data_IF_984893963099
#
_entry.id   IF_984893963099
#
_cell.length_a   1.000
_cell.length_b   1.000
_cell.length_c   1.000
_cell.angle_alpha   90.00
_cell.angle_beta   90.00
_cell.angle_gamma   90.00
#
_symmetry.space_group_name_H-M   'P 1'
#
loop_
_entity.id
_entity.type
_entity.pdbx_description
1 polymer ?
#
# COMPACT_ATOMS: atom_id res chain seq x y z
N UNK A 1 9.54 -19.15 -1.38
CA UNK A 1 8.55 -18.05 -2.19
C UNK A 1 7.13 -18.64 -1.63
N UNK A 2 6.52 -17.13 -1.69
CA UNK A 2 4.80 -17.52 -1.20
C UNK A 2 4.18 -18.28 -2.32
N UNK A 3 2.87 -18.99 -1.85
CA UNK A 3 2.12 -19.35 -2.97
C UNK A 3 0.96 -19.12 -3.33
N UNK A 4 0.62 -19.29 -4.45
CA UNK A 4 -0.16 -18.21 -5.55
C UNK A 4 -1.67 -17.92 -4.72
N UNK A 5 -2.10 -18.99 -3.14
CA UNK A 5 -3.26 -18.64 -2.56
C UNK A 5 -2.98 -18.00 -1.47
N UNK A 6 -1.85 -17.42 -1.23
CA UNK A 6 -1.17 -16.73 0.16
C UNK A 6 -1.54 -15.21 -0.87
N UNK A 7 0.02 -15.35 -2.16
CA UNK A 7 -0.40 -14.03 -2.47
C UNK A 7 -1.55 -13.03 -2.84
N UNK A 8 -2.61 -14.03 -3.56
CA UNK A 8 -3.94 -13.38 -3.62
C UNK A 8 -4.53 -13.06 -2.34
N UNK A 9 -4.29 -13.63 -1.11
CA UNK A 9 -4.81 -13.22 -0.03
C UNK A 9 -4.01 -12.05 0.56
N UNK A 10 -2.47 -11.87 0.55
CA UNK A 10 -2.13 -10.48 0.77
C UNK A 10 -1.98 -9.51 -0.03
N UNK A 11 -2.44 -9.78 -1.47
CA UNK A 11 -2.97 -8.78 -2.24
C UNK A 11 -4.08 -8.48 -2.16
N UNK A 12 -5.19 -8.79 -1.68
CA UNK A 12 -6.73 -8.37 -1.14
C UNK A 12 -6.17 -7.82 -0.25
N UNK A 13 -5.57 -8.31 0.92
CA UNK A 13 -5.59 -7.49 2.34
C UNK A 13 -4.36 -6.46 1.90
N UNK A 14 -3.53 -6.27 1.20
CA UNK A 14 -3.13 -4.75 0.44
C UNK A 14 -3.64 -3.89 0.07
N UNK A 15 -4.99 -4.39 -0.84
CA UNK A 15 -6.12 -3.74 -1.14
C UNK A 15 -7.17 -2.94 -0.20
N UNK A 16 -7.71 -3.64 0.50
CA UNK A 16 -8.49 -2.90 1.60
C UNK A 16 -7.40 -2.48 2.34
N UNK A 17 -6.07 -2.20 3.00
CA UNK A 17 -5.50 -1.51 3.40
C UNK A 17 -5.26 -0.42 2.70
N UNK A 18 -5.08 -0.38 1.86
CA UNK A 18 -5.11 0.93 0.59
C UNK A 18 -6.44 1.61 0.59
N UNK A 19 -7.23 0.81 0.52
CA UNK A 19 -8.85 1.61 0.25
C UNK A 19 -8.84 2.34 1.90
N UNK A 20 -8.53 2.00 2.91
CA UNK A 20 -8.98 2.59 4.27
C UNK A 20 -7.69 3.85 4.29
N UNK A 21 -6.81 3.92 3.28
CA UNK A 21 -5.52 4.89 3.36
C UNK A 21 -5.80 5.87 2.34
N UNK A 22 -6.51 5.30 1.29
CA UNK A 22 -7.02 6.63 0.50
C UNK A 22 -8.82 7.12 0.14
N UNK A 23 -9.56 6.11 0.46
CA UNK A 23 -10.70 6.62 0.14
C UNK A 23 -11.94 6.13 1.56
N UNK A 24 -11.39 5.69 3.01
CA UNK A 24 -12.07 5.20 3.64
C UNK A 24 -12.37 6.67 4.65
N UNK A 25 -13.68 7.22 5.37
CA UNK A 25 -14.16 8.43 6.03
C UNK A 25 -13.36 7.87 7.23
N UNK A 26 -13.18 6.97 7.36
CA UNK A 26 -12.40 6.52 9.16
C UNK A 26 -11.05 7.70 9.04
N UNK A 27 -10.05 7.78 8.47
CA UNK A 27 -9.12 8.27 7.82
C UNK A 27 -9.15 9.60 7.36
N UNK A 28 -10.02 9.96 7.19
CA UNK A 28 -10.47 11.76 7.12
C UNK A 28 -9.79 12.51 8.25
N UNK A 29 -10.52 12.45 9.30
CA UNK A 29 -9.38 13.41 9.96
C UNK A 29 -8.05 13.78 10.35
N UNK A 30 -7.20 12.19 9.97
CA UNK A 30 -5.93 12.47 9.73
C UNK A 30 -5.08 12.99 8.33
N UNK A 31 -6.38 12.69 7.52
CA UNK A 31 -5.96 13.16 5.87
C UNK A 31 -6.31 14.92 5.79
N UNK A 32 -6.80 15.38 6.65
CA UNK A 32 -7.45 16.64 6.37
C UNK A 32 -6.21 17.96 8.05
N UNK A 33 -5.71 16.88 8.89
CA UNK A 33 -4.77 17.23 9.51
C UNK A 33 -3.31 17.03 8.75
N UNK A 34 -2.96 16.33 8.34
CA UNK A 34 -1.67 16.23 6.76
C UNK A 34 -2.17 17.25 5.80
N UNK A 35 -2.98 17.10 5.28
CA UNK A 35 -3.63 18.61 4.57
C UNK A 35 -3.06 19.93 5.36
N UNK A 36 -4.03 20.19 6.10
CA UNK A 36 -3.67 21.13 7.23
C UNK A 36 -1.91 21.68 7.48
N UNK A 37 -1.78 20.24 7.98
CA UNK A 37 0.02 20.69 7.90
C UNK A 37 0.66 21.28 6.20
N UNK A 38 0.60 20.57 5.52
CA UNK A 38 1.29 21.28 4.20
C UNK A 38 0.41 22.40 3.67
N UNK A 39 -0.14 22.92 3.82
CA UNK A 39 -0.95 24.20 3.90
C UNK A 39 0.02 25.16 4.39
N UNK A 40 0.81 24.88 5.89
CA UNK A 40 1.45 25.72 6.76
C UNK A 40 2.99 26.50 5.84
N UNK A 41 3.17 25.20 4.83
CA UNK A 41 4.25 25.90 4.27
C UNK A 41 4.61 24.65 2.88
N UNK A 42 4.01 24.90 2.17
CA UNK A 42 3.44 25.11 0.73
C UNK A 42 4.76 24.72 -0.28
N UNK A 43 6.16 25.41 -0.03
CA UNK A 43 7.33 25.71 -0.72
C UNK A 43 8.20 24.54 -0.15
N UNK A 44 7.39 23.43 0.56
CA UNK A 44 8.11 22.06 0.82
C UNK A 44 8.52 21.40 0.20
N UNK A 45 9.38 21.21 -0.75
CA UNK A 45 9.49 20.00 -1.24
C UNK A 45 9.09 18.82 -1.03
N UNK A 46 9.71 18.13 0.10
CA UNK A 46 9.51 16.97 1.29
C UNK A 46 8.09 16.71 1.67
N UNK A 47 7.17 17.92 1.74
CA UNK A 47 6.08 17.77 2.53
C UNK A 47 5.20 17.68 1.02
N UNK A 48 4.88 18.04 0.09
CA UNK A 48 4.53 18.01 -1.02
C UNK A 48 4.81 16.59 -1.71
N UNK A 49 6.15 16.09 -1.63
CA UNK A 49 6.14 14.26 -1.85
C UNK A 49 5.84 13.87 -0.91
N UNK A 50 5.68 14.19 0.02
CA UNK A 50 4.63 13.26 1.42
C UNK A 50 3.11 13.07 0.97
N UNK A 51 2.82 14.40 0.47
CA UNK A 51 1.22 14.31 0.49
C UNK A 51 0.79 13.37 -1.02
N UNK A 52 1.84 13.62 -1.85
CA UNK A 52 1.79 13.11 -3.54
C UNK A 52 1.49 11.26 -2.79
N UNK A 53 2.80 10.92 -2.23
CA UNK A 53 3.10 9.27 -1.76
C UNK A 53 1.67 8.45 -1.30
N UNK A 54 1.24 9.66 -0.50
CA UNK A 54 -0.08 9.00 0.40
C UNK A 54 -1.53 9.15 -0.13
N UNK A 55 -1.49 10.31 -1.39
CA UNK A 55 -2.90 10.80 -1.82
C UNK A 55 -2.97 9.56 -3.27
N UNK A 56 -1.95 9.30 -3.86
CA UNK A 56 -1.67 8.00 -5.35
C UNK A 56 -1.59 6.82 -4.41
N UNK A 57 -3.03 5.64 -5.06
CA UNK A 57 -3.72 4.82 -4.47
C UNK A 57 -2.20 3.91 -4.80
N UNK A 58 -1.47 3.95 -5.81
CA UNK A 58 -0.98 2.86 -6.41
C UNK A 58 0.36 3.39 -5.81
N UNK A 59 0.88 4.83 -5.42
CA UNK A 59 2.33 4.44 -4.83
C UNK A 59 1.82 4.44 -3.03
N UNK A 60 0.81 4.68 -2.15
CA UNK A 60 0.42 4.49 -1.44
C UNK A 60 0.38 2.93 -0.57
N UNK A 61 -0.63 2.25 -2.41
CA UNK A 61 -0.37 0.86 -2.36
C UNK A 61 0.92 0.29 -2.21
N UNK A 62 1.75 0.69 -3.24
CA UNK A 62 3.12 -0.13 -3.02
C UNK A 62 3.60 -0.10 -1.72
N UNK A 63 3.52 0.82 -0.82
CA UNK A 63 4.21 0.96 0.36
C UNK A 63 3.47 -0.14 1.52
N UNK A 64 2.33 -0.26 1.17
CA UNK A 64 1.60 -1.07 2.31
C UNK A 64 1.57 -2.83 1.42
N UNK A 65 2.06 -2.68 0.78
CA UNK A 65 2.02 -3.93 -0.45
C UNK A 65 3.08 -4.55 0.68
N UNK A 66 4.10 -3.96 0.26
CA UNK A 66 5.50 -3.89 1.49
C UNK A 66 5.42 -3.99 2.70
N UNK A 67 4.31 -3.60 3.41
CA UNK A 67 4.42 -3.60 5.21
C UNK A 67 3.48 -4.97 4.95
N UNK A 68 2.37 -5.11 4.60
CA UNK A 68 1.48 -6.27 4.65
C UNK A 68 2.19 -7.51 3.97
N UNK A 69 3.49 -7.76 3.06
CA UNK A 69 4.10 -9.16 2.67
C UNK A 69 4.91 -9.10 4.04
N UNK A 70 6.00 -7.78 4.35
CA UNK A 70 6.88 -8.04 5.71
C UNK A 70 6.31 -8.48 7.02
N UNK A 71 4.97 -8.23 7.46
CA UNK A 71 4.10 -8.53 8.18
C UNK A 71 3.80 -9.81 8.29
N UNK A 72 3.37 -10.67 6.98
CA UNK A 72 3.16 -11.77 7.07
C UNK A 72 4.55 -12.59 7.08
N UNK A 73 5.46 -12.22 6.54
CA UNK A 73 6.52 -13.41 6.87
C UNK A 73 7.15 -12.72 8.05
N UNK A 74 7.00 -11.99 9.18
CA UNK A 74 7.75 -11.65 10.06
C UNK A 74 7.31 -12.40 11.33
N UNK A 75 5.45 -12.53 10.92
CA UNK A 75 4.86 -13.33 12.24
C UNK A 75 4.62 -14.78 11.63
N UNK A 76 4.83 -15.20 10.64
CA UNK A 76 4.78 -16.57 9.87
C UNK A 76 6.49 -17.20 10.52
N UNK A 77 7.17 -16.04 10.88
CA UNK A 77 8.73 -16.62 10.84
C UNK A 77 9.45 -17.27 9.54
N UNK A 78 9.05 -16.84 8.26
CA UNK A 78 9.39 -16.94 7.07
C UNK A 78 10.21 -15.69 6.71
N UNK A 79 10.49 -15.22 7.08
CA UNK A 79 11.42 -14.00 6.48
C UNK A 79 13.13 -14.36 6.09
N UNK A 80 13.30 -15.46 6.65
CA UNK A 80 14.53 -16.25 6.24
C UNK A 80 15.08 -17.03 5.46
N UNK A 81 13.63 -17.62 5.03
CA UNK A 81 13.49 -18.88 3.60
C UNK A 81 13.86 -18.37 2.90
N UNK A 82 14.04 -16.85 2.33
CA UNK A 82 14.42 -16.46 1.08
C UNK A 82 15.21 -15.66 1.11
N UNK A 83 16.04 -15.22 -0.30
CA UNK A 83 17.27 -13.99 -0.22
C UNK A 83 16.00 -12.47 -0.33
N UNK A 84 16.59 -11.44 0.27
CA UNK A 84 15.95 -9.72 0.01
C UNK A 84 15.31 -9.90 -1.50
N UNK A 85 16.49 -10.53 -2.28
CA UNK A 85 15.88 -10.35 -3.68
C UNK A 85 14.42 -10.53 -4.51
N UNK A 86 14.29 -12.39 -3.73
CA UNK A 86 12.92 -12.74 -4.00
C UNK A 86 11.98 -11.96 -2.84
N UNK A 87 12.16 -11.74 -1.85
CA UNK A 87 10.97 -10.63 -1.36
C UNK A 87 10.86 -9.63 -1.80
N UNK A 88 11.93 -8.89 -2.61
CA UNK A 88 11.47 -7.83 -3.29
C UNK A 88 10.69 -8.08 -4.56
N UNK A 89 10.88 -9.41 -5.44
CA UNK A 89 9.84 -9.66 -6.28
C UNK A 89 8.73 -10.17 -6.16
N UNK A 90 8.62 -10.53 -4.63
CA UNK A 90 7.36 -11.25 -3.99
C UNK A 90 6.60 -9.69 -3.46
N UNK A 91 6.87 -8.68 -3.80
CA UNK A 91 6.71 -7.49 -2.85
C UNK A 91 5.50 -6.69 -4.36
N UNK A 92 7.05 -6.76 -5.40
CA UNK A 92 6.44 -6.73 -6.67
C UNK A 92 5.23 -7.22 -6.97
N UNK A 93 4.98 -8.72 -6.82
CA UNK A 93 3.27 -9.26 -7.17
C UNK A 93 2.55 -9.15 -5.65
N UNK A 94 2.49 -8.85 -4.27
CA UNK A 94 1.30 -8.46 -3.56
C UNK A 94 1.00 -7.17 -4.36
N UNK A 95 1.75 -6.05 -4.76
CA UNK A 95 1.36 -4.72 -5.26
C UNK A 95 0.81 -4.80 -6.72
N UNK A 96 1.02 -5.69 -7.48
CA UNK A 96 0.36 -5.84 -8.70
C UNK A 96 -0.91 -6.33 -8.75
N UNK A 97 -1.26 -7.42 -7.45
CA UNK A 97 -2.77 -7.73 -6.95
C UNK A 97 -3.33 -7.05 -6.77
N UNK A 98 -2.98 -5.94 -5.80
CA UNK A 98 -3.81 -5.08 -5.32
C UNK A 98 -3.99 -3.75 -6.34
N UNK A 99 -2.88 -3.45 -7.28
CA UNK A 99 -3.39 -2.34 -8.53
C UNK A 99 -3.91 -2.94 -9.39
N UNK A 100 -4.11 -4.44 -9.70
CA UNK A 100 -5.04 -4.80 -10.15
C UNK A 100 -6.39 -4.53 -10.26
N UNK A 101 -6.75 -5.01 -8.62
CA UNK A 101 -8.11 -4.75 -7.96
C UNK A 101 -8.35 -3.48 -8.04
N UNK A 102 -7.79 -2.33 -7.77
CA UNK A 102 -7.92 -0.76 -7.69
C UNK A 102 -8.54 -0.74 -8.63
N UNK A 103 -7.76 -0.88 -9.99
CA UNK A 103 -8.15 -0.79 -11.57
C UNK A 103 -9.44 -1.35 -12.09
N UNK A 104 -9.38 -2.63 -11.64
CA UNK A 104 -11.14 -3.09 -11.62
C UNK A 104 -11.95 -2.16 -10.90
N UNK A 105 -11.47 -2.22 -9.53
CA UNK A 105 -12.88 -1.26 -8.82
C UNK A 105 -13.21 -0.19 -9.65
N UNK A 106 -11.90 0.80 -10.43
CA UNK A 106 -12.19 2.37 -10.87
C UNK A 106 -12.58 2.13 -12.28
N UNK A 107 -12.91 0.81 -12.72
CA UNK A 107 -13.63 0.21 -14.18
C UNK A 107 -15.02 0.43 -14.22
N UNK A 108 -15.36 -0.48 -12.91
CA UNK A 108 -16.39 -0.94 -12.85
C UNK A 108 -17.67 -0.07 -12.17
N UNK A 109 -17.06 0.72 -11.21
CA UNK A 109 -17.74 1.70 -10.40
C UNK A 109 -18.12 0.75 -9.14
N UNK A 110 -17.30 0.90 -8.54
CA UNK A 110 -17.77 0.89 -7.28
C UNK A 110 -18.58 1.30 -6.27
#
# INVERSE_FOLDING_TARGET
MISLPVLALLGFAAYRATQLGVHDSILDPARERLAAWHSRNLDSKPRAFLIQLISCIYCLGWWISGAVLATYLLATGTWHDAPLLIHGIEWFAVAGVQALLNRRDDTFGG
#
